data_IF_049009089896
#
_entry.id   IF_049009089896
#
_cell.length_a   1.000
_cell.length_b   1.000
_cell.length_c   1.000
_cell.angle_alpha   90.00
_cell.angle_beta   90.00
_cell.angle_gamma   90.00
#
_symmetry.space_group_name_H-M   'P 1'
#
loop_
_entity.id
_entity.type
_entity.pdbx_description
1 polymer ?
#
# COMPACT_ATOMS: atom_id res chain seq x y z
N UNK A 1 0.28 16.75 8.28
CA UNK A 1 0.58 17.57 7.03
C UNK A 1 -1.12 17.79 6.25
N UNK A 2 -2.00 17.62 6.16
CA UNK A 2 -3.37 18.33 6.07
C UNK A 2 -3.23 20.17 6.74
N UNK A 3 -3.07 20.34 8.17
CA UNK A 3 -2.89 21.51 8.68
C UNK A 3 -2.30 22.40 7.25
N UNK A 4 -1.50 21.92 6.43
CA UNK A 4 -0.36 22.77 5.39
C UNK A 4 -1.35 23.06 4.59
N UNK A 5 -2.71 22.06 3.94
CA UNK A 5 -3.45 22.01 2.73
C UNK A 5 -2.79 21.05 1.67
N UNK A 6 -2.34 20.36 2.44
CA UNK A 6 -1.48 19.07 1.27
C UNK A 6 -2.19 17.83 1.79
N UNK A 7 -1.98 17.11 0.61
CA UNK A 7 -2.74 15.48 0.43
C UNK A 7 -1.49 14.79 1.56
N UNK A 8 -1.97 13.59 1.82
CA UNK A 8 -0.86 12.52 2.48
C UNK A 8 -0.53 10.99 1.70
N UNK A 9 0.21 11.31 0.32
CA UNK A 9 0.64 9.39 0.37
C UNK A 9 1.53 8.75 1.11
N UNK A 10 1.01 7.36 1.15
CA UNK A 10 1.93 6.26 1.77
C UNK A 10 2.22 5.30 0.38
N UNK A 11 2.89 4.40 0.87
CA UNK A 11 3.58 3.38 -0.18
C UNK A 11 3.10 2.25 0.35
N UNK A 12 2.63 1.08 -0.59
CA UNK A 12 3.01 -0.29 -0.25
C UNK A 12 3.49 -1.07 -1.21
N UNK A 13 3.10 -2.37 -1.55
CA UNK A 13 3.47 -3.33 -2.61
C UNK A 13 2.39 -4.47 -2.93
N UNK A 14 2.36 -4.79 -3.82
CA UNK A 14 1.12 -5.97 -4.02
C UNK A 14 1.94 -7.41 -4.39
N UNK A 15 3.18 -7.56 -3.46
CA UNK A 15 3.87 -8.41 -2.96
C UNK A 15 4.00 -8.98 -1.85
N UNK A 16 4.74 -9.82 -1.23
CA UNK A 16 5.55 -10.56 -0.04
C UNK A 16 6.15 -9.68 0.68
N UNK A 17 6.91 -8.26 -0.22
CA UNK A 17 7.90 -7.62 0.51
C UNK A 17 7.28 -6.33 -0.65
N UNK A 18 7.95 -5.23 -0.36
CA UNK A 18 8.02 -4.03 -1.36
C UNK A 18 9.55 -3.97 -2.09
N UNK A 19 9.72 -3.49 -2.52
CA UNK A 19 10.85 -3.86 -3.40
C UNK A 19 11.81 -3.37 -2.42
N UNK A 20 11.94 -2.51 -1.58
CA UNK A 20 12.99 -2.28 -0.57
C UNK A 20 13.39 -3.53 0.41
N UNK A 21 12.43 -4.55 0.61
CA UNK A 21 12.28 -5.75 1.37
C UNK A 21 11.93 -5.57 2.71
N UNK A 22 10.60 -4.45 2.80
CA UNK A 22 9.78 -4.25 3.78
C UNK A 22 8.64 -4.90 3.47
N UNK A 23 7.54 -5.49 4.71
CA UNK A 23 6.70 -6.33 4.67
C UNK A 23 5.20 -5.60 3.22
N UNK A 24 5.03 -6.73 2.55
CA UNK A 24 4.22 -6.15 1.50
C UNK A 24 2.57 -6.66 1.89
N UNK A 25 1.53 -6.00 0.92
CA UNK A 25 0.41 -6.44 1.33
C UNK A 25 -0.40 -7.22 1.00
N UNK A 26 0.05 -8.39 0.45
CA UNK A 26 -0.30 -10.03 -0.13
C UNK A 26 -1.09 -10.15 0.72
N UNK A 27 -2.58 -10.62 1.08
CA UNK A 27 -3.23 -11.98 2.31
C UNK A 27 -3.32 -10.90 3.08
N UNK A 28 -3.02 -9.56 3.16
CA UNK A 28 -3.59 -8.26 4.26
C UNK A 28 -3.75 -7.25 3.56
N UNK A 29 -4.74 -7.54 2.52
CA UNK A 29 -5.47 -6.20 1.63
C UNK A 29 -5.92 -5.22 2.59
N UNK A 30 -7.24 -6.05 3.16
CA UNK A 30 -8.44 -5.22 3.81
C UNK A 30 -7.77 -4.80 5.15
N UNK A 31 -6.45 -5.56 5.79
CA UNK A 31 -6.46 -4.84 6.97
C UNK A 31 -5.60 -3.74 6.61
N UNK A 32 -4.89 -3.67 6.03
CA UNK A 32 -3.44 -2.61 5.53
C UNK A 32 -4.22 -1.16 4.68
N UNK A 33 -5.54 -1.62 4.35
CA UNK A 33 -6.75 -0.47 3.50
C UNK A 33 -7.25 0.21 4.57
N UNK A 34 -7.73 -0.45 5.52
CA UNK A 34 -8.37 -0.19 6.69
C UNK A 34 -7.34 0.59 7.82
N UNK A 35 -6.14 0.06 8.20
CA UNK A 35 -5.12 1.03 8.64
C UNK A 35 -5.02 2.06 8.04
N UNK A 36 -4.56 2.34 6.50
CA UNK A 36 -4.22 3.40 5.56
C UNK A 36 -5.24 4.22 5.76
N UNK A 37 -6.47 3.87 6.05
CA UNK A 37 -7.59 4.64 5.89
C UNK A 37 -7.68 5.44 7.42
N UNK A 38 -7.90 4.66 8.43
CA UNK A 38 -7.55 5.43 9.89
C UNK A 38 -6.22 6.14 10.10
N UNK A 39 -5.53 6.05 9.34
CA UNK A 39 -4.59 7.32 8.98
C UNK A 39 -4.72 8.66 8.42
N UNK A 40 -5.71 8.49 8.15
CA UNK A 40 -6.50 9.32 6.82
C UNK A 40 -4.82 10.14 5.47
N UNK A 41 -4.83 8.53 4.71
CA UNK A 41 -4.10 8.55 4.20
C UNK A 41 -5.41 8.82 2.85
N UNK A 42 -4.41 9.89 2.03
CA UNK A 42 -5.39 9.95 0.42
C UNK A 42 -4.84 9.64 -0.57
N UNK A 43 -3.53 9.26 -0.74
CA UNK A 43 -3.13 8.26 -1.90
C UNK A 43 -2.30 7.13 -1.53
N UNK A 44 -2.49 6.06 -2.26
CA UNK A 44 -1.69 5.11 -2.14
C UNK A 44 -0.52 4.65 -3.26
N UNK A 45 0.37 4.96 -3.31
CA UNK A 45 1.32 4.19 -4.27
C UNK A 45 1.41 2.61 -4.16
N UNK A 46 1.49 1.66 -5.11
CA UNK A 46 1.27 0.23 -4.54
C UNK A 46 1.63 -0.11 -5.83
N UNK A 47 3.18 -0.67 -5.79
CA UNK A 47 4.40 -1.60 -6.22
C UNK A 47 3.59 -3.14 -6.70
N UNK A 48 4.80 -3.91 -7.39
CA UNK A 48 4.28 -5.23 -7.77
C UNK A 48 5.83 -5.87 -7.44
N UNK A 49 6.88 -5.55 -7.10
CA UNK A 49 7.77 -6.49 -6.66
C UNK A 49 7.33 -7.50 -5.52
N UNK A 50 7.55 -8.15 -5.93
CA UNK A 50 7.97 -10.09 -5.14
C UNK A 50 6.33 -10.59 -5.40
N UNK A 51 5.64 -10.17 -6.57
CA UNK A 51 4.31 -10.32 -6.61
C UNK A 51 4.09 -11.55 -7.99
N UNK A 52 3.26 -12.78 -7.73
CA UNK A 52 2.81 -13.00 -9.54
C UNK A 52 1.86 -12.11 -10.59
N UNK A 53 2.45 -11.81 -11.01
CA UNK A 53 1.65 -10.72 -12.69
C UNK A 53 -0.33 -11.34 -12.73
N UNK A 54 -0.11 -12.87 -12.47
CA UNK A 54 -1.38 -13.27 -12.46
C UNK A 54 -2.32 -13.42 -11.47
N UNK A 55 -2.01 -13.04 -10.06
CA UNK A 55 -2.42 -12.31 -9.00
C UNK A 55 -2.99 -11.46 -8.76
N UNK A 56 -2.61 -10.90 -9.63
CA UNK A 56 -2.79 -8.91 -9.76
C UNK A 56 -4.04 -8.77 -10.07
N UNK A 57 -4.47 -9.42 -10.64
CA UNK A 57 -6.01 -9.00 -11.56
C UNK A 57 -6.98 -9.77 -10.85
N UNK A 58 -6.78 -10.03 -10.22
CA UNK A 58 -7.77 -11.03 -9.33
C UNK A 58 -9.01 -10.19 -8.70
#
# INVERSE_FOLDING_TARGET
IHAKGLKFGIYGDYGNYTCAGYPGILGFMENDAAAFASWNVDYVKLDGCYANPFDMDK
#
